data_IF_358965336318
#
_entry.id   IF_358965336318
#
_cell.length_a   1.000
_cell.length_b   1.000
_cell.length_c   1.000
_cell.angle_alpha   90.00
_cell.angle_beta   90.00
_cell.angle_gamma   90.00
#
_symmetry.space_group_name_H-M   'P 1'
#
loop_
_entity.id
_entity.type
_entity.pdbx_description
1 polymer ?
#
# COMPACT_ATOMS: atom_id res chain seq x y z
N UNK A 1 -7.62 2.33 5.40
CA UNK A 1 -8.25 3.60 4.80
C UNK A 1 -7.42 4.51 3.83
N UNK A 2 -6.49 5.47 4.86
CA UNK A 2 -5.11 6.13 4.05
C UNK A 2 -5.01 5.41 2.63
N UNK A 3 -4.08 4.29 2.52
CA UNK A 3 -3.76 3.68 1.41
C UNK A 3 -4.88 3.56 0.42
N UNK A 4 -6.05 3.50 0.84
CA UNK A 4 -7.46 3.26 -0.63
C UNK A 4 -7.40 4.63 -1.39
N UNK A 5 -7.35 5.67 -0.46
CA UNK A 5 -7.56 6.82 -0.54
C UNK A 5 -5.91 7.79 -1.42
N UNK A 6 -5.19 7.09 -0.99
CA UNK A 6 -3.74 7.63 -1.43
C UNK A 6 -3.89 7.33 -3.29
N UNK A 7 -4.36 5.58 -3.19
CA UNK A 7 -4.29 5.01 -4.67
C UNK A 7 -5.48 5.82 -5.66
N UNK A 8 -6.64 6.37 -5.09
CA UNK A 8 -7.62 7.01 -5.68
C UNK A 8 -6.92 8.43 -6.12
N UNK A 9 -6.29 8.82 -5.28
CA UNK A 9 -5.13 10.26 -5.45
C UNK A 9 -4.84 9.85 -6.62
N UNK A 10 -4.02 9.04 -7.63
CA UNK A 10 -3.43 8.83 -8.41
C UNK A 10 -4.07 8.65 -9.66
N UNK A 11 -5.42 8.82 -9.76
CA UNK A 11 -6.53 8.67 -10.64
C UNK A 11 -7.04 9.78 -10.71
N UNK A 12 -7.44 10.30 -9.62
CA UNK A 12 -8.92 11.74 -9.77
C UNK A 12 -7.91 12.87 -9.17
N UNK A 13 -6.42 12.78 -8.94
CA UNK A 13 -6.33 13.95 -8.41
C UNK A 13 -4.85 14.17 -9.79
N UNK A 14 -4.78 15.44 -10.57
CA UNK A 14 -3.65 15.12 -11.89
C UNK A 14 -2.75 16.27 -11.01
N UNK A 15 -2.37 16.72 -9.93
CA UNK A 15 -1.43 17.32 -9.70
C UNK A 15 -0.44 16.47 -8.42
N UNK A 16 -0.94 15.61 -8.42
CA UNK A 16 -0.38 14.27 -7.89
C UNK A 16 1.16 13.89 -8.68
N UNK A 17 2.37 14.37 -8.33
CA UNK A 17 3.66 13.57 -8.82
C UNK A 17 3.97 11.84 -8.71
N UNK A 18 3.38 11.92 -7.60
CA UNK A 18 3.68 9.89 -6.85
C UNK A 18 3.12 9.83 -6.03
N UNK A 19 2.74 8.61 -5.43
CA UNK A 19 1.78 8.02 -4.45
C UNK A 19 2.69 6.67 -4.03
N UNK A 20 2.57 6.85 -2.32
CA UNK A 20 3.03 5.49 -1.63
C UNK A 20 1.75 5.28 -0.97
N UNK A 21 0.80 4.22 -0.62
CA UNK A 21 0.01 3.44 -0.44
C UNK A 21 0.23 2.45 0.49
N UNK A 22 -0.56 2.10 1.52
CA UNK A 22 -0.03 1.19 2.99
C UNK A 22 -1.34 0.63 2.63
N UNK A 23 -1.93 -1.27 3.06
CA UNK A 23 -2.43 -1.61 3.38
C UNK A 23 -3.99 -1.28 3.13
N UNK A 24 -4.22 -1.00 1.57
CA UNK A 24 -5.95 -0.60 1.19
C UNK A 24 -5.86 -0.50 -0.20
N UNK A 25 -6.84 -0.52 -0.36
CA UNK A 25 -6.87 -0.93 -2.29
C UNK A 25 -8.62 0.17 -2.01
N UNK A 26 -9.01 0.97 -2.94
CA UNK A 26 -9.78 1.93 -3.23
C UNK A 26 -11.03 0.62 -3.55
N UNK A 27 -12.55 1.09 -3.17
CA UNK A 27 -13.16 0.60 -5.01
C UNK A 27 -13.31 0.89 -5.93
N UNK A 28 -13.70 0.21 -6.86
CA UNK A 28 -13.83 0.15 -7.91
C UNK A 28 -14.69 1.65 -8.61
N UNK A 29 -15.54 1.54 -7.52
CA UNK A 29 -16.76 2.45 -7.90
C UNK A 29 -15.84 4.26 -7.72
N UNK A 30 -14.85 3.93 -6.58
CA UNK A 30 -14.36 5.51 -5.98
C UNK A 30 -12.95 5.53 -6.86
N UNK A 31 -12.44 5.07 -7.31
CA UNK A 31 -11.11 4.92 -8.29
C UNK A 31 -10.95 3.76 -9.26
N UNK A 32 -10.79 3.08 -10.82
CA UNK A 32 -10.06 2.51 -11.09
C UNK A 32 -8.49 2.53 -11.04
N UNK A 33 -7.92 1.97 -10.34
CA UNK A 33 -6.05 2.17 -10.94
C UNK A 33 -5.95 2.10 -12.09
N UNK A 34 -6.37 1.26 -12.94
CA UNK A 34 -6.12 1.07 -14.59
C UNK A 34 -6.09 2.43 -15.13
N UNK A 35 -6.51 3.63 -14.54
CA UNK A 35 -6.08 4.73 -15.07
C UNK A 35 -5.29 6.02 -13.87
N UNK A 36 -4.69 5.19 -13.05
CA UNK A 36 -3.66 6.04 -12.61
C UNK A 36 -2.87 6.50 -13.33
N UNK A 37 -2.99 7.92 -13.18
CA UNK A 37 -2.00 8.71 -14.10
C UNK A 37 -0.64 9.34 -13.17
N UNK A 38 -0.55 9.03 -12.35
CA UNK A 38 0.76 9.31 -11.14
C UNK A 38 1.38 7.82 -10.98
N UNK A 39 2.83 7.49 -11.12
CA UNK A 39 3.34 6.32 -10.30
C UNK A 39 2.99 5.69 -8.84
N UNK A 40 2.39 4.22 -8.65
CA UNK A 40 2.16 4.00 -7.07
C UNK A 40 2.81 2.76 -6.87
N UNK A 41 3.27 3.44 -6.05
CA UNK A 41 3.88 1.80 -5.00
C UNK A 41 3.06 1.48 -3.86
N UNK A 42 1.98 0.19 -3.42
CA UNK A 42 1.34 -0.43 -2.71
C UNK A 42 1.92 -0.99 -1.55
N UNK A 43 1.93 -1.41 -0.65
CA UNK A 43 2.68 -2.28 0.76
C UNK A 43 1.14 -2.87 1.51
N UNK A 44 1.55 -4.49 1.17
CA UNK A 44 0.35 -5.16 2.13
C UNK A 44 1.05 -6.26 2.89
N UNK A 45 0.61 -6.82 4.10
CA UNK A 45 1.21 -7.85 4.55
C UNK A 45 0.49 -9.20 3.81
N UNK A 46 1.33 -10.46 4.07
CA UNK A 46 0.91 -11.36 3.72
C UNK A 46 -0.46 -12.14 4.87
N UNK A 47 -0.19 -11.96 5.85
CA UNK A 47 -1.31 -12.35 7.03
C UNK A 47 -2.56 -11.27 6.75
N UNK A 48 -2.50 -10.31 6.29
CA UNK A 48 -3.61 -9.56 6.15
C UNK A 48 -5.38 -10.19 6.02
N UNK A 49 -5.60 -10.40 6.50
CA UNK A 49 -7.35 -10.65 5.86
C UNK A 49 -8.44 -9.77 6.03
N UNK A 50 -7.99 -8.78 5.45
CA UNK A 50 -9.44 -7.72 4.92
C UNK A 50 -9.38 -7.97 4.25
N UNK A 51 -10.03 -9.13 3.56
CA UNK A 51 -10.82 -9.69 2.29
C UNK A 51 -11.22 -8.23 1.13
N UNK A 52 -10.56 -8.34 0.15
CA UNK A 52 -11.37 -7.09 -0.99
C UNK A 52 -10.99 -5.63 -0.71
N UNK A 53 -9.97 -5.72 0.75
CA UNK A 53 -9.33 -4.43 0.95
C UNK A 53 -7.65 -4.22 0.89
N UNK A 54 -7.75 -5.11 1.75
CA UNK A 54 -5.59 -5.15 1.97
C UNK A 54 -5.73 -6.89 2.16
N UNK A 55 -5.71 -7.19 1.81
CA UNK A 55 -5.75 -9.01 1.44
C UNK A 55 -4.91 -9.50 0.34
N UNK A 56 -4.16 -10.23 0.04
CA UNK A 56 -3.84 -10.89 -0.65
C UNK A 56 -3.98 -10.95 -2.40
N UNK A 57 -5.02 -11.01 -2.27
CA UNK A 57 -6.30 -10.96 -3.53
C UNK A 57 -6.17 -9.80 -3.83
N UNK A 58 -6.34 -8.74 -3.23
CA UNK A 58 -7.19 -7.28 -3.69
C UNK A 58 -5.57 -6.60 -3.96
N UNK A 59 -4.25 -7.20 -3.15
CA UNK A 59 -2.91 -6.69 -3.19
C UNK A 59 -2.36 -6.90 -5.52
N UNK A 60 -2.97 -8.30 -5.77
CA UNK A 60 -2.35 -8.70 -6.76
C UNK A 60 -3.17 -8.29 -7.45
N UNK A 61 -5.02 -7.84 -7.55
CA UNK A 61 -6.17 -7.40 -8.13
C UNK A 61 -5.00 -5.53 -8.88
N UNK A 62 -4.89 -5.73 -7.63
CA UNK A 62 -4.50 -3.85 -7.91
C UNK A 62 -3.26 -4.20 -8.68
N UNK A 63 -1.98 -4.79 -8.68
CA UNK A 63 -1.20 -4.97 -9.36
C UNK A 63 -1.13 -5.45 -11.10
N UNK A 64 -2.51 -6.24 -11.29
CA UNK A 64 -2.55 -6.22 -12.42
C UNK A 64 -3.53 -4.64 -13.06
N UNK A 65 -4.26 -4.41 -12.26
CA UNK A 65 -4.98 -2.80 -12.38
C UNK A 65 -3.66 -2.44 -13.14
N UNK A 66 -2.95 -1.62 -12.08
CA UNK A 66 -1.53 -1.00 -12.64
C UNK A 66 -0.93 -0.98 -13.38
N UNK A 67 -0.47 -2.26 -13.91
CA UNK A 67 -0.16 -2.83 -15.29
C UNK A 67 -0.83 -2.48 -16.16
N UNK A 68 -1.86 -2.31 -16.30
CA UNK A 68 -2.99 -1.68 -17.65
C UNK A 68 -3.02 -0.02 -17.48
N UNK A 69 -2.56 0.39 -16.40
CA UNK A 69 -2.81 2.12 -16.80
C UNK A 69 -1.18 2.39 -17.35
N UNK A 70 0.05 1.74 -17.71
CA UNK A 70 0.85 2.21 -18.41
C UNK A 70 1.84 2.75 -17.01
N UNK A 71 1.38 3.59 -16.24
CA UNK A 71 2.37 3.95 -14.96
C UNK A 71 3.31 2.85 -14.72
N UNK A 72 4.68 4.11 -14.13
CA UNK A 72 5.54 3.23 -13.14
C UNK A 72 4.86 2.54 -12.18
N UNK A 73 4.92 1.30 -11.07
CA UNK A 73 4.39 0.96 -10.41
C UNK A 73 5.09 -0.19 -9.38
N UNK A 74 5.39 -0.17 -8.20
CA UNK A 74 5.70 -1.73 -7.19
C UNK A 74 4.55 -1.89 -6.56
N UNK A 75 4.54 -3.18 -6.29
CA UNK A 75 3.35 -3.95 -5.34
C UNK A 75 4.41 -4.52 -4.38
N UNK A 76 4.54 -4.81 -3.15
CA UNK A 76 5.22 -5.09 -2.57
C UNK A 76 4.54 -5.98 -1.37
N UNK A 77 4.61 -7.18 -1.45
CA UNK A 77 3.81 -8.08 -0.04
C UNK A 77 4.81 -8.44 0.79
N UNK A 78 4.92 -8.36 2.10
CA UNK A 78 5.56 -8.63 2.98
C UNK A 78 5.21 -9.52 3.86
N UNK A 79 6.27 -11.15 3.91
CA UNK A 79 5.37 -12.46 4.11
C UNK A 79 5.21 -11.90 6.35
N UNK A 80 4.64 -13.02 6.74
CA UNK A 80 4.35 -12.95 7.87
C UNK A 80 3.25 -11.63 8.65
N UNK A 81 3.46 -10.75 7.70
CA UNK A 81 3.15 -9.88 8.67
C UNK A 81 1.63 -9.38 7.85
N UNK A 82 0.82 -8.91 9.16
CA UNK A 82 -0.71 -8.16 8.72
C UNK A 82 -0.97 -6.79 8.94
N UNK A 83 -2.45 -6.65 9.04
CA UNK A 83 -2.96 -5.52 8.48
C UNK A 83 -2.13 -4.45 9.63
N UNK A 84 -1.55 -3.16 9.03
CA UNK A 84 -1.14 -2.29 9.96
C UNK A 84 0.29 -2.34 10.72
N UNK A 85 0.96 -3.35 9.98
CA UNK A 85 2.29 -3.80 10.60
C UNK A 85 3.17 -2.45 11.06
N UNK A 86 3.26 -1.47 9.68
CA UNK A 86 3.86 -0.46 10.01
C UNK A 86 3.90 0.61 11.24
N UNK A 87 2.40 0.27 12.02
CA UNK A 87 2.28 0.81 12.80
C UNK A 87 2.98 0.49 14.92
N UNK A 88 3.77 0.77 14.79
CA UNK A 88 4.95 0.44 15.58
C UNK A 88 4.86 1.82 16.53
N UNK A 89 3.99 1.95 17.23
CA UNK A 89 3.36 2.86 18.28
C UNK A 89 3.06 1.50 19.08
N UNK A 90 2.98 2.32 20.84
CA UNK A 90 2.41 1.17 21.77
C UNK A 90 1.52 0.63 21.77
N UNK A 91 0.57 1.70 21.63
CA UNK A 91 -1.03 1.04 21.16
C UNK A 91 -1.32 0.71 20.11
N UNK A 92 -0.50 0.86 18.61
CA UNK A 92 -0.80 0.11 17.68
C UNK A 92 -0.17 -1.47 17.96
N UNK A 93 0.75 -1.62 18.46
CA UNK A 93 1.32 -3.18 18.55
C UNK A 93 0.09 -3.58 19.71
N UNK A 94 -0.16 -3.48 20.77
CA UNK A 94 -1.19 -3.87 21.65
C UNK A 94 -2.68 -4.01 20.81
N UNK A 95 -3.10 -2.79 19.94
CA UNK A 95 -4.63 -3.30 19.22
C UNK A 95 -4.21 -4.64 18.43
N UNK A 96 -3.13 -4.51 17.54
CA UNK A 96 -2.83 -5.91 16.45
C UNK A 96 -2.85 -7.31 17.09
N UNK A 97 -2.12 -7.15 18.40
CA UNK A 97 -2.04 -8.56 19.91
C UNK A 97 -3.50 -8.55 19.74
N UNK A 98 -3.91 -8.04 20.08
CA UNK A 98 -5.61 -7.65 20.77
C UNK A 98 -6.39 -8.79 19.37
N UNK A 99 -5.90 -8.56 18.58
CA UNK A 99 -6.44 -9.07 16.96
C UNK A 99 -5.86 -10.33 16.30
N UNK A 100 -5.09 -10.97 17.30
CA UNK A 100 -4.25 -11.98 17.03
C UNK A 100 -3.77 -12.10 15.50
N UNK A 101 -2.88 -11.07 15.52
CA UNK A 101 -1.89 -10.72 14.75
C UNK A 101 -0.20 -10.16 15.68
N UNK A 102 0.34 -11.42 15.95
CA UNK A 102 1.60 -11.07 16.61
C UNK A 102 2.89 -10.91 15.53
N UNK A 103 2.63 -9.93 14.25
CA UNK A 103 3.57 -9.73 13.40
C UNK A 103 4.33 -8.47 13.95
N UNK A 104 5.53 -9.02 14.61
CA UNK A 104 6.38 -8.42 14.77
C UNK A 104 7.58 -8.32 14.39
N UNK A 105 8.00 -7.56 12.94
CA UNK A 105 8.93 -7.74 12.02
C UNK A 105 9.67 -6.54 11.82
N UNK A 106 10.76 -6.07 12.34
CA UNK A 106 10.84 -4.58 12.59
C UNK A 106 11.84 -4.77 11.04
N UNK A 107 12.18 -5.13 10.56
CA UNK A 107 13.29 -5.57 9.19
C UNK A 107 12.01 -5.40 7.96
N UNK A 108 11.01 -5.98 8.42
CA UNK A 108 10.04 -5.06 7.18
C UNK A 108 9.60 -3.81 6.78
N UNK A 109 9.46 -3.64 8.34
CA UNK A 109 8.97 -2.01 8.64
C UNK A 109 10.09 -0.75 8.09
N UNK A 110 11.48 -1.47 8.37
CA UNK A 110 12.54 -0.70 7.36
C UNK A 110 12.95 -0.65 6.34
N UNK A 111 12.96 -2.17 5.71
CA UNK A 111 12.90 -2.08 3.92
C UNK A 111 11.44 -1.33 3.38
N UNK A 112 9.92 -1.56 4.08
CA UNK A 112 8.70 -0.76 3.25
C UNK A 112 9.42 0.84 3.21
N UNK A 113 9.94 1.58 4.56
CA UNK A 113 10.70 2.84 4.61
C UNK A 113 11.26 3.55 3.57
N UNK A 114 12.52 2.53 3.37
CA UNK A 114 13.68 2.29 2.68
C UNK A 114 13.05 2.77 1.32
N UNK A 115 12.03 1.36 0.80
CA UNK A 115 11.17 1.31 -0.61
C UNK A 115 10.71 2.97 -0.96
N UNK A 116 9.56 3.50 0.39
CA UNK A 116 8.81 4.61 0.37
C UNK A 116 9.87 5.88 0.09
N UNK A 117 10.81 6.37 0.68
CA UNK A 117 12.01 7.07 0.27
C UNK A 117 12.83 6.94 -0.63
N UNK A 118 13.21 6.00 -1.71
CA UNK A 118 13.69 5.80 -2.36
C UNK A 118 12.49 5.76 -4.02
N UNK A 119 11.13 5.67 -3.45
CA UNK A 119 10.32 6.15 -4.48
C UNK A 119 9.64 7.37 -4.94
N UNK A 120 10.33 8.04 -3.79
CA UNK A 120 9.39 9.42 -3.39
C UNK A 120 10.54 9.85 -4.01
N UNK A 121 12.00 9.71 -3.86
CA UNK A 121 13.28 10.74 -4.33
C UNK A 121 13.56 10.33 -5.76
N UNK A 122 13.08 9.08 -6.03
CA UNK A 122 12.60 9.27 -8.07
C UNK A 122 11.62 9.91 -8.10
N UNK A 123 10.63 10.63 -7.46
CA UNK A 123 9.67 11.02 -8.55
C UNK A 123 9.78 12.66 -8.46
N UNK A 124 10.19 12.80 -7.05
CA UNK A 124 10.10 13.88 -6.63
C UNK A 124 10.97 15.09 -6.25
N UNK A 125 12.28 14.78 -7.46
CA UNK A 125 13.65 15.18 -6.82
C UNK A 125 13.97 15.64 -8.47
N UNK A 126 13.50 16.98 -8.42
CA UNK A 126 13.23 17.34 -9.16
C UNK A 126 14.96 18.32 -9.44
#
# INVERSE_FOLDING_TARGET
MGGALSIASSVLVPEVDAVVAFYGVPSFELADPAQAKAPVQAHFGELDNFVGFSDVAAAKALEEKLKASGTQYEVHIYPRNAHAFMNRSPEGIKRRKDMAMDDEDEDAVQLAWSRSESWMARFLSS
#
